data_IF_109480411822
#
_entry.id   IF_109480411822
#
_cell.length_a   1.000
_cell.length_b   1.000
_cell.length_c   1.000
_cell.angle_alpha   90.00
_cell.angle_beta   90.00
_cell.angle_gamma   90.00
#
_symmetry.space_group_name_H-M   'P 1'
#
loop_
_entity.id
_entity.type
_entity.pdbx_description
1 polymer ?
#
# COMPACT_ATOMS: atom_id res chain seq x y z
N UNK A 1 -14.28 0.30 8.05
CA UNK A 1 -15.32 0.79 7.31
C UNK A 1 -15.08 2.05 6.61
N UNK A 2 -16.23 1.68 5.31
CA UNK A 2 -16.04 2.76 4.38
C UNK A 2 -17.29 3.58 4.73
N UNK A 3 -18.00 3.53 5.38
CA UNK A 3 -18.92 4.82 5.57
C UNK A 3 -18.51 5.29 6.54
N UNK A 4 -17.70 4.84 7.71
CA UNK A 4 -17.06 5.86 8.43
C UNK A 4 -15.99 7.06 7.51
N UNK A 5 -15.13 6.01 6.84
CA UNK A 5 -14.23 7.25 5.87
C UNK A 5 -15.16 8.24 5.16
N UNK A 6 -15.95 7.75 4.56
CA UNK A 6 -17.32 8.72 3.53
C UNK A 6 -17.82 10.08 4.34
N UNK A 7 -17.69 9.52 5.88
CA UNK A 7 -18.28 10.63 7.24
C UNK A 7 -17.32 11.22 7.27
N UNK A 8 -15.99 10.86 7.32
CA UNK A 8 -14.81 11.26 7.90
C UNK A 8 -14.09 12.58 6.16
N UNK A 9 -14.84 12.16 5.33
CA UNK A 9 -14.57 13.46 4.25
C UNK A 9 -15.23 14.12 3.70
N UNK A 10 -16.69 14.28 4.24
CA UNK A 10 -17.71 14.88 4.30
C UNK A 10 -17.33 15.94 5.20
N UNK A 11 -16.72 15.59 6.21
CA UNK A 11 -16.77 16.27 7.80
C UNK A 11 -15.42 17.72 7.12
N UNK A 12 -14.41 17.00 6.30
CA UNK A 12 -13.23 17.90 5.84
C UNK A 12 -14.07 19.01 4.84
N UNK A 13 -13.35 20.34 5.04
CA UNK A 13 -13.47 21.56 4.22
C UNK A 13 -13.50 21.12 2.65
N UNK A 14 -12.35 20.90 2.30
CA UNK A 14 -11.83 20.78 1.05
C UNK A 14 -11.10 18.95 1.34
N UNK A 15 -11.66 18.26 0.20
CA UNK A 15 -10.02 17.21 -0.21
C UNK A 15 -9.64 17.13 -1.70
N UNK A 16 -8.75 17.05 -1.20
CA UNK A 16 -8.21 17.08 -3.17
C UNK A 16 -7.17 15.64 -3.05
N UNK A 17 -7.42 14.81 -3.97
CA UNK A 17 -7.08 13.87 -4.42
C UNK A 17 -5.74 14.29 -5.54
N UNK A 18 -5.04 13.33 -5.54
CA UNK A 18 -3.76 12.78 -6.64
C UNK A 18 -4.16 11.29 -6.86
N UNK A 19 -4.41 11.42 -8.26
CA UNK A 19 -4.40 9.58 -8.98
C UNK A 19 -3.91 9.98 -9.89
N UNK A 20 -3.82 8.67 -10.82
CA UNK A 20 -3.23 8.33 -11.89
C UNK A 20 -5.03 7.32 -12.88
N UNK A 21 -5.77 7.18 -11.79
CA UNK A 21 -6.72 6.60 -11.67
C UNK A 21 -8.59 7.19 -11.27
N UNK A 22 -9.02 6.88 -11.85
CA UNK A 22 -10.98 7.32 -10.89
C UNK A 22 -10.96 6.43 -9.89
N UNK A 23 -10.49 6.44 -8.75
CA UNK A 23 -10.63 5.35 -7.92
C UNK A 23 -11.67 6.08 -7.00
N UNK A 24 -12.38 5.19 -6.08
CA UNK A 24 -13.22 5.65 -4.68
C UNK A 24 -12.72 6.93 -4.13
N UNK A 25 -11.81 7.06 -3.87
CA UNK A 25 -11.21 8.34 -3.33
C UNK A 25 -11.02 9.70 -3.85
N UNK A 26 -11.38 9.39 -5.40
CA UNK A 26 -11.17 10.48 -6.14
C UNK A 26 -13.06 10.77 -6.65
N UNK A 27 -12.93 9.90 -6.52
CA UNK A 27 -15.06 10.25 -6.94
C UNK A 27 -15.80 10.83 -5.06
N UNK A 28 -14.89 11.01 -4.21
CA UNK A 28 -15.18 11.57 -2.79
C UNK A 28 -14.40 13.19 -2.47
N UNK A 29 -13.82 13.41 -3.50
CA UNK A 29 -12.96 14.53 -3.53
C UNK A 29 -13.63 16.00 -4.13
N UNK A 30 -13.55 16.58 -3.69
CA UNK A 30 -13.86 18.45 -4.45
C UNK A 30 -12.52 18.53 -5.50
N UNK A 31 -11.72 18.09 -5.55
CA UNK A 31 -10.11 18.40 -6.24
C UNK A 31 -9.63 17.20 -7.02
N UNK A 32 -9.51 16.62 -8.24
CA UNK A 32 -8.64 15.61 -8.28
C UNK A 32 -7.72 16.40 -9.62
N UNK A 33 -6.74 15.69 -8.94
CA UNK A 33 -5.03 16.29 -10.00
C UNK A 33 -4.72 14.93 -10.47
N UNK A 34 -5.05 14.92 -11.98
CA UNK A 34 -4.60 13.64 -12.77
C UNK A 34 -2.79 13.47 -12.67
N UNK A 35 -2.27 12.48 -12.30
CA UNK A 35 -0.70 12.44 -11.64
C UNK A 35 -0.77 11.32 -12.75
N UNK A 36 0.93 11.43 -13.19
CA UNK A 36 1.28 10.61 -14.41
C UNK A 36 1.83 9.19 -13.35
N UNK A 37 1.62 8.13 -14.54
CA UNK A 37 1.99 6.60 -13.81
C UNK A 37 3.68 6.60 -13.97
N UNK A 38 3.80 5.69 -13.74
CA UNK A 38 5.43 5.44 -13.50
C UNK A 38 6.19 5.14 -15.30
N UNK A 39 5.14 5.07 -16.05
CA UNK A 39 5.80 4.86 -17.12
C UNK A 39 5.62 6.02 -18.05
N UNK A 40 5.62 7.13 -17.17
CA UNK A 40 5.49 8.81 -18.04
C UNK A 40 5.80 9.93 -17.20
N UNK A 41 6.79 9.20 -16.94
CA UNK A 41 7.92 9.93 -15.71
C UNK A 41 9.41 9.07 -15.55
N UNK A 42 10.43 10.04 -15.40
CA UNK A 42 11.94 9.78 -14.93
C UNK A 42 11.94 9.40 -13.43
N UNK A 43 11.95 8.53 -13.37
CA UNK A 43 12.79 8.39 -11.77
C UNK A 43 13.70 7.29 -11.31
N UNK A 44 13.94 7.29 -10.48
CA UNK A 44 15.15 5.86 -9.67
C UNK A 44 14.10 5.11 -8.70
N UNK A 45 14.91 3.33 -8.14
CA UNK A 45 14.05 2.67 -7.53
C UNK A 45 15.10 1.75 -7.05
N UNK A 46 15.09 0.93 -6.13
CA UNK A 46 15.69 0.18 -5.59
C UNK A 46 14.80 -1.30 -6.06
N UNK A 47 15.85 -2.28 -6.06
CA UNK A 47 14.95 -3.59 -6.68
C UNK A 47 15.49 -4.37 -5.59
N UNK A 48 14.94 -5.66 -5.55
CA UNK A 48 15.44 -7.06 -4.55
C UNK A 48 15.12 -6.73 -2.96
N UNK A 49 13.60 -6.27 -2.80
CA UNK A 49 13.10 -6.00 -1.87
C UNK A 49 13.79 -5.32 -0.46
N UNK A 50 13.97 -6.55 0.60
CA UNK A 50 14.79 -6.25 1.72
C UNK A 50 16.12 -7.18 1.14
N UNK A 51 16.55 -7.44 0.57
CA UNK A 51 17.78 -7.58 0.07
C UNK A 51 18.65 -6.49 -0.17
N UNK A 52 18.01 -5.26 -1.15
CA UNK A 52 18.61 -4.11 -1.70
C UNK A 52 19.52 -4.60 -2.74
N UNK A 53 19.37 -5.17 -3.55
CA UNK A 53 20.23 -5.94 -4.21
C UNK A 53 20.88 -4.82 -5.57
N UNK A 54 19.98 -3.83 -5.98
CA UNK A 54 20.36 -2.68 -6.93
C UNK A 54 19.00 -1.79 -7.09
N UNK A 55 19.63 -0.81 -8.19
CA UNK A 55 19.04 0.06 -8.13
C UNK A 55 18.57 0.28 -10.03
N UNK A 56 17.36 0.69 -10.11
CA UNK A 56 16.71 0.57 -11.52
C UNK A 56 16.38 1.91 -11.70
N UNK A 57 17.35 2.81 -13.04
CA UNK A 57 16.72 3.90 -13.67
C UNK A 57 15.30 3.72 -14.25
N UNK A 58 14.09 4.16 -13.93
CA UNK A 58 13.23 3.86 -14.27
C UNK A 58 12.90 5.16 -15.51
N UNK A 59 13.36 4.87 -16.48
CA UNK A 59 12.99 5.79 -17.91
C UNK A 59 11.88 6.10 -18.34
N UNK A 60 11.34 7.11 -18.36
CA UNK A 60 10.10 7.00 -18.38
C UNK A 60 9.84 6.96 -20.55
N UNK A 61 9.14 6.14 -20.39
CA UNK A 61 8.39 5.14 -21.87
C UNK A 61 7.56 5.96 -23.06
N UNK A 62 6.25 6.83 -22.05
CA UNK A 62 5.67 7.61 -23.44
C UNK A 62 5.49 8.73 -22.29
N UNK A 63 5.07 9.84 -23.32
CA UNK A 63 4.62 11.31 -22.40
C UNK A 63 3.15 11.40 -21.81
N UNK A 64 2.85 12.13 -20.94
CA UNK A 64 1.63 12.07 -20.18
C UNK A 64 1.00 12.15 -20.99
N UNK A 65 -0.34 11.08 -20.28
CA UNK A 65 -1.38 11.36 -21.15
C UNK A 65 -2.71 12.51 -20.29
N UNK A 66 -2.85 13.04 -21.44
CA UNK A 66 -4.21 13.73 -21.26
C UNK A 66 -3.49 15.17 -20.42
N UNK A 67 -3.96 15.51 -18.97
CA UNK A 67 -3.45 16.69 -18.73
C UNK A 67 -2.68 16.02 -16.84
N UNK A 68 -2.44 15.02 -17.44
CA UNK A 68 -1.84 14.03 -16.28
C UNK A 68 -0.36 15.09 -16.13
N UNK A 69 0.33 14.55 -15.01
CA UNK A 69 1.81 15.58 -14.12
C UNK A 69 2.54 14.17 -13.63
N UNK A 70 3.82 14.61 -13.40
CA UNK A 70 4.26 14.02 -11.86
C UNK A 70 4.23 14.73 -10.92
N UNK A 71 3.97 13.78 -10.04
CA UNK A 71 3.89 14.69 -8.57
C UNK A 71 4.78 15.81 -8.34
N UNK A 72 5.92 15.84 -8.61
CA UNK A 72 6.65 16.88 -8.70
C UNK A 72 6.34 18.04 -9.44
N UNK A 73 5.96 18.20 -10.20
CA UNK A 73 5.01 19.13 -11.10
C UNK A 73 4.13 19.44 -10.68
N UNK A 74 3.32 18.90 -10.07
CA UNK A 74 1.98 19.12 -8.94
C UNK A 74 2.38 19.96 -8.26
N UNK A 75 3.22 19.35 -7.52
CA UNK A 75 3.58 20.40 -6.29
C UNK A 75 4.20 21.46 -6.65
N UNK A 76 5.54 21.49 -7.28
CA UNK A 76 6.10 22.83 -8.57
C UNK A 76 5.12 23.92 -8.61
N UNK A 77 4.33 23.77 -9.42
CA UNK A 77 3.48 24.54 -9.91
C UNK A 77 2.12 24.93 -8.61
N UNK A 78 2.12 24.45 -7.56
CA UNK A 78 1.44 24.64 -6.74
C UNK A 78 2.35 25.61 -5.49
N UNK A 79 3.44 25.56 -5.28
CA UNK A 79 4.79 26.40 -4.27
C UNK A 79 4.85 27.03 -5.51
N UNK A 80 4.91 27.28 -6.66
CA UNK A 80 5.08 28.93 -7.34
C UNK A 80 4.27 29.40 -7.07
N UNK A 81 2.81 29.07 -7.10
CA UNK A 81 1.24 29.88 -6.69
C UNK A 81 1.61 30.25 -5.32
N UNK A 82 2.35 29.79 -4.37
CA UNK A 82 2.57 29.98 -3.00
C UNK A 82 3.72 30.72 -2.51
N UNK A 83 4.19 31.17 -3.70
CA UNK A 83 5.75 31.99 -3.71
C UNK A 83 6.58 31.18 -2.85
N UNK A 84 6.71 30.05 -2.72
CA UNK A 84 7.68 29.03 -2.39
C UNK A 84 8.51 27.89 -3.04
N UNK A 85 8.61 28.56 -4.28
CA UNK A 85 9.49 27.46 -5.81
C UNK A 85 10.45 26.75 -5.73
N UNK A 86 11.34 28.21 -4.55
CA UNK A 86 12.59 27.69 -4.90
C UNK A 86 13.24 27.31 -3.74
N UNK A 87 11.82 27.08 -2.43
CA UNK A 87 11.78 26.62 -1.05
C UNK A 87 11.83 24.97 -1.93
N UNK A 88 10.84 24.16 -2.65
CA UNK A 88 10.09 23.39 -3.12
C UNK A 88 11.73 22.75 -3.53
N UNK A 89 11.78 23.55 -5.10
CA UNK A 89 12.60 22.97 -5.58
C UNK A 89 14.26 22.81 -5.97
N UNK A 90 14.72 24.07 -5.01
CA UNK A 90 15.92 23.94 -4.77
C UNK A 90 16.45 24.66 -6.08
N UNK A 91 16.06 25.47 -7.09
CA UNK A 91 16.05 25.60 -8.30
C UNK A 91 16.32 24.57 -9.33
N UNK A 92 16.17 23.04 -8.71
CA UNK A 92 16.27 21.98 -9.31
C UNK A 92 15.27 21.41 -10.17
N UNK A 93 15.04 20.74 -11.61
CA UNK A 93 13.99 20.13 -12.16
C UNK A 93 14.15 18.99 -11.81
N UNK A 94 13.39 18.15 -12.62
CA UNK A 94 12.98 16.40 -12.06
C UNK A 94 14.01 15.99 -12.14
N UNK A 95 14.84 15.61 -13.33
CA UNK A 95 16.07 14.71 -13.41
C UNK A 95 17.28 15.57 -12.94
N UNK A 96 17.53 16.73 -12.84
CA UNK A 96 18.26 17.19 -11.45
C UNK A 96 18.34 17.05 -10.70
N UNK A 97 16.97 16.54 -9.63
CA UNK A 97 16.76 15.73 -8.46
C UNK A 97 17.07 14.24 -8.61
N UNK A 98 16.67 13.95 -9.44
CA UNK A 98 17.03 12.43 -9.58
C UNK A 98 18.57 11.82 -9.87
N UNK A 99 19.52 12.75 -10.65
CA UNK A 99 20.86 12.82 -10.58
C UNK A 99 21.18 13.51 -8.92
N UNK A 100 20.63 14.04 -8.51
CA UNK A 100 20.86 14.31 -6.77
C UNK A 100 20.89 13.23 -6.35
N UNK A 101 20.10 12.78 -5.69
CA UNK A 101 19.40 11.59 -5.19
C UNK A 101 20.26 10.34 -5.56
N UNK A 102 20.51 10.08 -6.66
CA UNK A 102 21.39 9.03 -7.04
C UNK A 102 22.91 9.39 -6.37
N UNK A 103 23.42 10.66 -6.86
CA UNK A 103 24.70 11.02 -5.96
C UNK A 103 25.01 10.72 -4.69
N UNK A 104 23.77 11.32 -3.94
CA UNK A 104 23.87 11.69 -2.67
C UNK A 104 23.64 9.59 -2.30
N UNK A 105 23.17 9.03 -3.01
CA UNK A 105 23.30 7.90 -2.49
C UNK A 105 24.55 6.72 -3.34
N UNK A 106 25.23 7.32 -4.20
CA UNK A 106 26.46 7.06 -4.25
C UNK A 106 27.64 7.29 -3.18
N UNK A 107 27.15 8.00 -2.78
CA UNK A 107 28.46 8.83 -1.52
C UNK A 107 28.26 8.71 -0.39
N UNK A 108 26.69 8.30 0.10
CA UNK A 108 26.38 7.20 1.17
C UNK A 108 26.72 6.02 1.12
N UNK A 109 27.29 5.06 -0.05
CA UNK A 109 27.65 3.85 -0.06
C UNK A 109 29.09 3.69 -0.60
N UNK A 110 30.01 4.85 -0.94
CA UNK A 110 31.33 4.89 -1.11
C UNK A 110 32.65 3.64 -0.13
N UNK A 111 33.44 2.85 -0.80
CA UNK A 111 33.54 2.54 -0.49
C UNK A 111 32.81 0.56 0.21
N UNK A 112 32.17 0.77 0.32
CA UNK A 112 30.66 -0.34 0.31
C UNK A 112 30.12 -0.92 -0.99
N UNK A 113 30.17 -0.15 -1.68
CA UNK A 113 29.87 -1.09 -3.41
C UNK A 113 30.62 0.01 -4.81
N UNK A 114 30.61 -0.45 -5.42
CA UNK A 114 30.97 0.32 -6.50
C UNK A 114 29.95 1.11 -7.73
N UNK A 115 29.89 1.98 -7.69
CA UNK A 115 28.54 3.04 -8.59
C UNK A 115 29.14 3.64 -9.71
N UNK A 116 28.74 3.38 -10.56
CA UNK A 116 29.39 4.47 -11.56
C UNK A 116 28.97 5.96 -11.40
N UNK A 117 29.43 6.88 -12.27
CA UNK A 117 28.66 8.06 -12.60
C UNK A 117 27.11 8.06 -12.62
N UNK A 118 26.70 9.55 -12.72
CA UNK A 118 24.76 8.88 -13.37
C UNK A 118 24.45 8.76 -14.49
N UNK A 119 25.27 9.29 -15.33
CA UNK A 119 25.03 9.02 -17.03
C UNK A 119 25.61 7.52 -17.25
N UNK A 120 26.29 7.04 -16.73
CA UNK A 120 26.78 5.33 -17.06
C UNK A 120 25.58 4.51 -16.45
N UNK A 121 25.79 4.52 -15.15
CA UNK A 121 23.95 4.24 -14.43
C UNK A 121 22.54 4.46 -15.40
N UNK A 122 22.58 5.54 -16.31
CA UNK A 122 21.21 5.51 -16.43
C UNK A 122 20.93 5.15 -17.59
N UNK A 123 22.13 5.00 -18.93
CA UNK A 123 21.94 4.67 -19.87
C UNK A 123 22.30 3.21 -19.46
N UNK A 124 23.04 2.39 -18.61
CA UNK A 124 22.81 0.80 -18.36
C UNK A 124 21.34 0.30 -18.39
N UNK A 125 20.62 1.37 -17.59
CA UNK A 125 19.11 1.02 -16.83
C UNK A 125 19.33 0.47 -15.53
N UNK A 126 20.11 -0.48 -15.19
CA UNK A 126 20.10 -0.52 -13.97
C UNK A 126 21.29 -0.70 -13.80
N UNK A 127 21.88 -1.16 -11.96
CA UNK A 127 22.95 -1.16 -11.56
C UNK A 127 22.49 -2.59 -10.25
N UNK A 128 23.60 -3.70 -10.39
CA UNK A 128 23.41 -4.87 -9.93
C UNK A 128 24.14 -5.15 -8.50
N UNK A 129 24.25 -4.46 -7.04
CA UNK A 129 24.96 -4.68 -6.31
C UNK A 129 25.78 -6.08 -5.73
N UNK A 130 25.64 -7.02 -6.85
CA UNK A 130 25.70 -8.78 -6.69
C UNK A 130 25.07 -9.38 -5.33
N UNK A 131 26.11 -10.66 -5.09
CA UNK A 131 24.83 -11.53 -3.59
C UNK A 131 25.58 -10.35 -2.49
N UNK A 132 25.19 -10.09 -1.53
CA UNK A 132 25.60 -9.62 -0.29
C UNK A 132 25.89 -10.77 0.50
N UNK A 133 26.95 -10.03 1.69
CA UNK A 133 27.44 -11.68 2.62
C UNK A 133 26.16 -11.51 3.20
N UNK A 134 26.39 -12.82 3.71
CA UNK A 134 25.21 -13.18 4.47
C UNK A 134 25.05 -12.18 5.75
N UNK A 135 24.19 -12.09 6.45
CA UNK A 135 23.99 -10.71 7.13
C UNK A 135 22.91 -11.56 7.99
N UNK A 136 22.67 -11.19 9.59
CA UNK A 136 21.97 -11.58 10.16
C UNK A 136 21.64 -10.39 11.69
N UNK A 137 20.46 -10.56 11.55
CA UNK A 137 19.82 -8.95 12.10
C UNK A 137 20.07 -8.89 13.46
N UNK A 138 20.31 -7.74 13.87
CA UNK A 138 20.85 -7.29 15.74
C UNK A 138 21.81 -8.41 15.30
N UNK A 139 22.86 -8.84 14.87
CA UNK A 139 24.34 -9.31 15.04
C UNK A 139 25.02 -8.52 16.08
N UNK A 140 25.29 -7.68 16.16
CA UNK A 140 25.64 -6.47 16.44
C UNK A 140 25.37 -6.22 18.12
N UNK A 141 24.47 -5.79 18.36
CA UNK A 141 23.41 -6.20 19.14
C UNK A 141 23.96 -7.42 20.14
N UNK A 142 23.25 -8.58 19.62
CA UNK A 142 23.95 -9.87 20.16
C UNK A 142 25.47 -10.21 20.94
N UNK A 143 26.34 -9.65 19.96
CA UNK A 143 27.89 -9.50 20.58
C UNK A 143 27.84 -8.30 21.88
N UNK A 144 27.70 -7.47 21.60
CA UNK A 144 27.86 -5.77 22.55
C UNK A 144 26.66 -5.03 22.99
N UNK A 145 25.60 -5.50 23.44
CA UNK A 145 24.44 -4.71 23.60
C UNK A 145 24.57 -2.98 24.19
N UNK A 146 25.86 -3.18 24.56
CA UNK A 146 25.89 -1.67 25.29
C UNK A 146 26.46 -0.67 24.03
N UNK A 147 27.35 -1.11 23.39
CA UNK A 147 28.23 -0.13 21.88
C UNK A 147 26.80 -0.50 21.11
N UNK A 148 26.22 -1.42 20.74
CA UNK A 148 25.22 -1.50 19.75
C UNK A 148 23.98 -1.61 20.06
N UNK A 149 23.60 -0.81 20.42
CA UNK A 149 22.11 -0.13 21.18
C UNK A 149 21.06 -0.71 20.11
N UNK A 150 20.15 -0.89 20.56
CA UNK A 150 18.79 -0.61 19.49
C UNK A 150 18.63 0.47 19.59
N UNK A 151 17.24 0.90 18.36
CA UNK A 151 16.84 2.11 18.50
C UNK A 151 15.22 2.01 19.27
N UNK A 152 15.53 1.64 20.14
CA UNK A 152 14.34 2.01 21.34
C UNK A 152 14.50 2.65 22.39
N UNK A 153 13.58 3.20 22.88
CA UNK A 153 13.99 3.96 24.64
C UNK A 153 14.53 3.45 25.46
N UNK A 154 14.46 2.40 25.44
CA UNK A 154 15.61 1.73 26.29
C UNK A 154 16.95 1.03 25.72
N UNK A 155 17.25 1.25 24.80
CA UNK A 155 18.48 0.58 24.18
C UNK A 155 18.35 -0.92 23.54
N UNK A 156 17.80 -1.30 24.73
CA UNK A 156 17.16 -2.74 24.58
C UNK A 156 15.92 -3.41 24.51
N UNK A 157 15.66 -4.61 24.11
CA UNK A 157 14.49 -5.34 23.55
C UNK A 157 13.57 -4.58 24.58
N UNK A 158 12.42 -4.23 23.94
CA UNK A 158 11.25 -4.34 24.92
C UNK A 158 10.03 -4.75 24.91
N UNK A 159 9.98 -5.61 25.89
CA UNK A 159 8.94 -6.52 25.91
C UNK A 159 7.43 -5.62 26.40
N UNK A 160 7.43 -4.64 26.82
CA UNK A 160 6.59 -3.90 27.34
C UNK A 160 6.75 -2.33 26.81
N UNK A 161 6.25 -1.37 26.10
CA UNK A 161 6.01 -0.19 25.90
C UNK A 161 5.39 0.52 26.56
N UNK A 162 6.31 1.98 27.19
CA UNK A 162 5.93 2.64 28.50
C UNK A 162 4.69 3.61 27.15
N UNK A 163 5.32 3.85 25.96
CA UNK A 163 4.59 4.75 24.98
C UNK A 163 3.20 4.80 24.78
N UNK A 164 2.88 2.72 24.74
CA UNK A 164 1.47 2.87 24.32
C UNK A 164 1.02 2.72 25.34
N UNK A 165 1.91 2.25 26.61
CA UNK A 165 1.19 2.04 27.49
C UNK A 165 0.07 3.50 28.70
N UNK A 166 1.12 4.87 28.40
CA UNK A 166 0.31 5.67 28.38
C UNK A 166 -0.65 6.20 27.69
N UNK A 167 -0.78 5.82 26.43
CA UNK A 167 -2.41 6.45 26.05
C UNK A 167 -3.55 5.91 26.33
N UNK A 168 -3.00 4.72 27.21
CA UNK A 168 -4.75 4.04 27.82
C UNK A 168 -5.37 3.52 26.76
N UNK A 169 -5.08 3.01 26.09
CA UNK A 169 -6.40 2.10 24.96
C UNK A 169 -6.40 0.96 25.48
N UNK A 170 -8.01 0.77 25.83
CA UNK A 170 -8.06 -0.85 25.81
C UNK A 170 -7.70 -2.04 25.26
N UNK A 171 -7.88 -1.81 24.20
CA UNK A 171 -7.48 -2.80 23.22
C UNK A 171 -5.70 -2.38 22.54
N UNK A 172 -5.60 -2.21 23.37
CA UNK A 172 -3.67 -2.39 23.08
C UNK A 172 -2.94 -1.30 23.98
N UNK A 173 -2.63 -2.83 24.32
CA UNK A 173 -2.11 -2.24 25.90
C UNK A 173 -0.42 -2.35 25.36
N UNK A 174 0.09 -1.95 26.42
CA UNK A 174 1.82 -1.90 26.51
C UNK A 174 2.43 -3.23 26.02
N UNK A 175 1.92 -4.01 26.24
CA UNK A 175 2.84 -4.95 25.63
C UNK A 175 1.53 -6.23 25.01
N UNK A 176 2.47 -7.89 24.09
CA UNK A 176 1.64 -8.13 23.38
C UNK A 176 0.08 -9.19 24.18
N UNK A 177 -0.84 -8.70 23.94
CA UNK A 177 -1.93 -9.94 24.97
C UNK A 177 -2.73 -10.40 23.98
N UNK A 178 -3.38 -11.76 24.36
CA UNK A 178 -4.44 -12.22 23.86
C UNK A 178 -5.82 -11.47 24.16
N UNK A 179 -6.86 -11.13 23.59
CA UNK A 179 -8.04 -10.42 23.42
C UNK A 179 -8.76 -11.47 22.82
N UNK A 180 -9.96 -11.99 23.54
CA UNK A 180 -11.73 -12.56 23.11
C UNK A 180 -12.11 -11.54 21.73
N UNK A 181 -11.84 -12.26 20.62
CA UNK A 181 -12.95 -11.82 19.42
C UNK A 181 -13.93 -11.26 19.85
N UNK A 182 -14.59 -10.26 19.04
CA UNK A 182 -16.06 -9.75 19.71
C UNK A 182 -17.23 -10.50 18.21
N UNK A 183 -16.48 -11.24 17.56
CA UNK A 183 -17.36 -12.08 16.87
C UNK A 183 -16.18 -13.42 16.29
N UNK A 184 -16.80 -14.57 16.25
CA UNK A 184 -15.97 -15.80 15.97
C UNK A 184 -17.18 -16.88 15.85
N UNK A 185 -17.14 -17.85 14.65
CA UNK A 185 -18.09 -18.64 14.43
C UNK A 185 -17.84 -20.02 15.41
N UNK A 186 -18.83 -20.83 15.08
CA UNK A 186 -18.52 -21.90 16.00
C UNK A 186 -18.82 -21.93 17.09
N UNK A 187 -19.74 -21.15 17.67
CA UNK A 187 -20.48 -21.12 19.13
C UNK A 187 -19.58 -19.83 19.85
N UNK A 188 -18.60 -19.15 19.17
CA UNK A 188 -18.80 -17.51 19.26
C UNK A 188 -19.33 -16.82 19.75
N UNK A 189 -19.12 -15.22 20.16
CA UNK A 189 -20.21 -14.59 19.98
C UNK A 189 -20.69 -13.97 18.49
N UNK A 190 -22.38 -13.55 18.43
CA UNK A 190 -23.06 -13.69 17.57
C UNK A 190 -22.92 -14.90 16.34
N UNK A 191 -22.55 -15.91 16.22
CA UNK A 191 -22.83 -16.94 16.01
C UNK A 191 -23.80 -17.70 15.34
N UNK A 192 -24.78 -17.58 16.33
CA UNK A 192 -26.33 -17.84 16.29
C UNK A 192 -26.92 -17.00 15.07
N UNK A 193 -26.65 -15.66 15.67
CA UNK A 193 -27.44 -14.36 14.22
C UNK A 193 -27.11 -14.79 12.90
N UNK A 194 -25.16 -15.11 13.06
CA UNK A 194 -24.55 -14.90 11.97
C UNK A 194 -23.65 -16.52 11.89
N UNK A 195 -23.92 -17.81 11.20
CA UNK A 195 -23.53 -19.12 11.25
C UNK A 195 -22.57 -19.38 10.57
N UNK A 196 -22.29 -17.99 9.66
CA UNK A 196 -21.40 -18.43 8.31
C UNK A 196 -20.45 -18.06 8.77
N UNK A 197 -18.95 -18.24 8.34
CA UNK A 197 -17.75 -18.07 8.52
C UNK A 197 -17.32 -17.18 7.15
N UNK A 198 -17.13 -16.10 7.54
CA UNK A 198 -16.33 -15.20 5.83
C UNK A 198 -14.83 -15.13 6.00
N UNK A 199 -14.29 -15.86 5.17
CA UNK A 199 -12.84 -15.83 4.88
C UNK A 199 -12.32 -15.15 3.74
N UNK A 200 -11.85 -13.87 4.15
CA UNK A 200 -11.23 -13.00 3.18
C UNK A 200 -9.82 -13.14 2.82
N UNK A 201 -9.74 -13.81 1.48
CA UNK A 201 -8.53 -14.38 1.16
C UNK A 201 -8.27 -12.92 0.03
N UNK A 202 -6.91 -12.93 -0.14
CA UNK A 202 -6.26 -11.95 -1.50
C UNK A 202 -6.81 -12.87 -2.64
N UNK A 203 -7.52 -11.88 -3.64
CA UNK A 203 -8.11 -12.24 -5.07
C UNK A 203 -6.59 -12.89 -5.73
N UNK A 204 -7.36 -13.85 -6.72
CA UNK A 204 -6.20 -14.53 -7.58
C UNK A 204 -5.94 -13.78 -8.37
N UNK A 205 -6.81 -12.59 -9.04
CA UNK A 205 -6.99 -12.13 -10.42
C UNK A 205 -6.49 -10.11 -10.04
N UNK A 206 -6.23 -9.63 -8.84
CA UNK A 206 -5.42 -8.81 -8.56
C UNK A 206 -5.19 -8.24 -7.02
N UNK A 207 -4.11 -7.12 -7.00
CA UNK A 207 -3.31 -7.13 -5.72
C UNK A 207 -4.16 -5.55 -5.20
N UNK A 208 -4.49 -6.28 -3.86
CA UNK A 208 -5.35 -5.95 -3.21
C UNK A 208 -6.91 -4.74 -4.21
N UNK A 209 -6.45 -3.21 -3.84
CA UNK A 209 -8.12 -3.19 -4.85
C UNK A 209 -7.00 -2.28 -6.09
N UNK A 210 -6.04 -2.72 -6.50
CA UNK A 210 -5.46 -2.47 -8.02
C UNK A 210 -6.30 -2.80 -9.16
N UNK A 211 -6.59 -1.82 -10.02
CA UNK A 211 -7.31 -1.64 -11.21
C UNK A 211 -8.22 -2.91 -10.84
N UNK A 212 -8.86 -2.08 -9.45
CA UNK A 212 -10.56 -1.70 -9.70
C UNK A 212 -11.79 -0.94 -10.62
N UNK A 213 -10.82 -0.15 -10.95
CA UNK A 213 -11.39 1.05 -11.98
C UNK A 213 -11.32 0.68 -13.55
N UNK A 214 -10.65 -0.24 -13.85
CA UNK A 214 -10.68 -0.65 -14.78
C UNK A 214 -12.15 -1.67 -15.44
N UNK A 215 -13.20 -1.34 -16.03
CA UNK A 215 -14.29 -2.26 -16.71
C UNK A 215 -13.75 -3.54 -17.32
N UNK A 216 -12.43 -3.28 -18.44
CA UNK A 216 -11.90 -4.98 -18.97
C UNK A 216 -11.27 -5.77 -17.98
N UNK A 217 -10.48 -5.14 -16.92
CA UNK A 217 -9.96 -6.07 -15.97
C UNK A 217 -10.86 -6.45 -14.92
N UNK A 218 -11.75 -5.88 -14.33
CA UNK A 218 -12.95 -6.34 -13.71
C UNK A 218 -14.10 -7.65 -14.59
N UNK A 219 -14.32 -7.09 -15.51
CA UNK A 219 -14.82 -8.21 -16.30
C UNK A 219 -14.36 -9.62 -16.63
N UNK A 220 -13.11 -9.62 -16.11
CA UNK A 220 -12.56 -11.04 -15.96
C UNK A 220 -12.51 -11.77 -14.61
N UNK A 221 -12.81 -11.09 -13.97
CA UNK A 221 -13.61 -12.09 -12.49
C UNK A 221 -14.71 -11.49 -12.07
N UNK A 222 -15.35 -10.51 -12.50
CA UNK A 222 -16.84 -10.28 -11.42
C UNK A 222 -17.75 -11.12 -12.30
N UNK A 223 -18.41 -11.13 -10.89
CA UNK A 223 -20.15 -11.74 -11.71
C UNK A 223 -20.93 -10.61 -11.39
N UNK A 224 -21.70 -10.45 -12.44
CA UNK A 224 -22.49 -9.21 -12.36
C UNK A 224 -22.17 -8.09 -12.07
N UNK A 225 -20.86 -7.60 -12.40
CA UNK A 225 -20.00 -6.54 -12.09
C UNK A 225 -19.66 -6.07 -10.55
N UNK A 226 -20.29 -7.23 -9.62
CA UNK A 226 -19.49 -7.45 -8.44
C UNK A 226 -18.60 -8.16 -8.27
N UNK A 227 -18.13 -8.36 -6.98
CA UNK A 227 -16.82 -8.96 -6.50
C UNK A 227 -17.57 -10.04 -6.33
N UNK A 228 -16.41 -11.03 -6.75
CA UNK A 228 -17.29 -12.68 -6.45
C UNK A 228 -16.95 -13.38 -4.64
N UNK A 229 -18.04 -14.18 -4.30
CA UNK A 229 -18.26 -14.84 -2.87
C UNK A 229 -18.07 -16.29 -3.08
N UNK A 230 -17.08 -17.36 -2.90
CA UNK A 230 -17.36 -18.62 -3.37
C UNK A 230 -18.31 -19.03 -1.81
N UNK A 231 -18.73 -19.56 -2.42
CA UNK A 231 -19.49 -20.45 -1.53
C UNK A 231 -19.82 -22.12 -1.52
N UNK A 232 -19.38 -23.44 -0.61
CA UNK A 232 -20.42 -24.61 -1.01
C UNK A 232 -21.31 -24.93 -1.71
N UNK A 233 -21.47 -25.34 -2.63
CA UNK A 233 -22.62 -26.05 -3.25
C UNK A 233 -23.84 -26.20 -1.88
N UNK A 234 -23.42 -27.13 -1.39
CA UNK A 234 -23.84 -27.86 -0.46
C UNK A 234 -24.91 -26.79 0.44
N UNK A 235 -24.11 -25.70 0.54
CA UNK A 235 -24.62 -25.03 1.69
C UNK A 235 -25.65 -23.68 1.07
N UNK A 236 -25.07 -23.34 -0.29
CA UNK A 236 -25.86 -22.53 -0.93
C UNK A 236 -27.48 -23.74 -1.57
N UNK A 237 -26.91 -24.53 -1.73
CA UNK A 237 -28.43 -24.98 -2.22
C UNK A 237 -29.38 -25.27 -0.55
N UNK A 238 -28.52 -25.37 0.06
CA UNK A 238 -29.84 -25.11 1.85
C UNK A 238 -30.80 -23.69 1.67
N UNK A 239 -29.85 -22.83 1.02
CA UNK A 239 -30.21 -21.23 0.96
C UNK A 239 -31.38 -20.88 -0.60
N UNK A 240 -31.05 -21.92 -1.42
CA UNK A 240 -31.74 -21.88 -2.45
C UNK A 240 -31.00 -20.65 -3.48
N UNK A 241 -29.65 -20.74 -2.86
CA UNK A 241 -28.74 -19.71 -3.75
C UNK A 241 -28.25 -20.58 -4.98
N UNK A 242 -27.95 -20.09 -6.43
CA UNK A 242 -27.24 -20.27 -7.48
C UNK A 242 -25.89 -19.82 -7.84
N UNK A 243 -25.26 -20.57 -8.61
CA UNK A 243 -23.98 -19.68 -9.33
C UNK A 243 -24.54 -18.41 -10.55
N UNK A 244 -23.74 -17.29 -10.07
CA UNK A 244 -23.77 -16.56 -10.14
C UNK A 244 -25.44 -15.58 -10.04
N UNK A 245 -25.97 -15.95 -9.05
CA UNK A 245 -26.73 -15.00 -8.17
C UNK A 245 -26.20 -13.75 -7.30
N UNK A 246 -27.18 -12.92 -7.14
CA UNK A 246 -26.42 -11.43 -6.42
C UNK A 246 -27.16 -11.87 -4.84
N UNK A 247 -26.14 -11.89 -3.96
CA UNK A 247 -26.24 -11.66 -2.51
C UNK A 247 -25.87 -10.76 -1.68
N UNK A 248 -26.51 -10.80 -0.89
CA UNK A 248 -26.16 -9.90 0.32
C UNK A 248 -25.32 -10.32 1.38
N UNK A 249 -24.06 -10.02 1.52
CA UNK A 249 -23.49 -10.64 3.05
C UNK A 249 -23.92 -9.47 4.21
N UNK A 250 -23.57 -10.02 5.15
CA UNK A 250 -24.24 -8.81 5.81
C UNK A 250 -24.47 -9.18 7.53
N UNK A 251 -23.71 -8.50 8.63
CA UNK A 251 -23.60 -8.76 9.89
C UNK A 251 -24.14 -7.43 10.54
N UNK A 252 -24.35 -7.44 11.74
CA UNK A 252 -24.58 -6.16 12.72
C UNK A 252 -23.69 -5.12 12.34
N UNK A 253 -22.57 -5.09 12.00
CA UNK A 253 -21.41 -3.78 11.40
C UNK A 253 -21.95 -3.67 10.09
N UNK A 254 -22.27 -4.03 9.06
CA UNK A 254 -22.32 -3.76 7.99
C UNK A 254 -23.05 -4.62 7.19
N UNK A 255 -23.06 -4.08 5.73
CA UNK A 255 -23.24 -5.37 4.59
C UNK A 255 -22.67 -5.08 2.85
N UNK A 256 -22.41 -5.61 1.89
CA UNK A 256 -22.33 -5.93 1.01
C UNK A 256 -22.93 -6.58 -0.13
N UNK A 257 -23.12 -6.45 -1.59
CA UNK A 257 -23.57 -7.40 -2.25
C UNK A 257 -22.19 -8.11 -2.80
N UNK A 258 -22.18 -8.73 -3.59
CA UNK A 258 -21.74 -10.42 -3.87
C UNK A 258 -21.71 -10.60 -5.01
N UNK A 259 -21.36 -11.40 -5.93
CA UNK A 259 -21.81 -12.24 -7.37
C UNK A 259 -21.14 -14.05 -6.23
N UNK A 260 -22.11 -14.71 -7.04
CA UNK A 260 -22.03 -16.22 -6.22
C UNK A 260 -21.29 -16.59 -7.56
N UNK A 261 -20.24 -17.18 -6.81
CA UNK A 261 -19.28 -18.56 -7.75
C UNK A 261 -19.75 -19.65 -6.68
N UNK A 262 -20.20 -20.63 -6.95
CA UNK A 262 -20.13 -22.43 -6.41
C UNK A 262 -18.45 -22.73 -6.30
N UNK A 263 -17.75 -23.32 -5.24
CA UNK A 263 -16.91 -24.26 -5.32
C UNK A 263 -16.72 -25.32 -4.42
N UNK A 264 -16.23 -26.32 -4.63
CA UNK A 264 -16.22 -27.08 -3.65
C UNK A 264 -15.35 -27.26 -2.26
N UNK A 265 -14.58 -26.23 -3.23
CA UNK A 265 -13.41 -26.04 -1.54
C UNK A 265 -13.68 -25.35 -0.52
N UNK A 266 -14.36 -24.68 -0.70
CA UNK A 266 -15.25 -23.80 0.70
C UNK A 266 -15.91 -24.40 1.75
#
# INVERSE_FOLDING_TARGET
>A
DRNKMRKAFKSLQTVVAVDFAWTATCRHSDIVLPACTQWERNDIDGYGAYSGRGLVAMQKLVDPLFQSKSDFDIMRNLTRRWGRHEEYTRGMDEMQWVRSLYNECRSANEGAFEMPEFDEFWEKGFLDFGKGKPWTRHAAFREDPEINALGTPSGFIEISSRTIGNMGYEKCQNHPMWFEKSERSHGGPGSDKHPYWLQSCHPDKRLHSQMCESEEFRATYAVQGREPIYINPEDAKKKGIKDGDIVRVFNDRGQLLAGVVLMDSY
#
